data_IF_953051541563
#
_entry.id   IF_953051541563
#
_cell.length_a   1.000
_cell.length_b   1.000
_cell.length_c   1.000
_cell.angle_alpha   90.00
_cell.angle_beta   90.00
_cell.angle_gamma   90.00
#
_symmetry.space_group_name_H-M   'P 1'
#
loop_
_entity.id
_entity.type
_entity.pdbx_description
1 polymer ?
#
# COMPACT_ATOMS: atom_id res chain seq x y z
N UNK A 1 -19.65 -17.31 11.54
CA UNK A 1 -18.73 -17.47 12.43
C UNK A 1 -17.92 -16.32 12.99
N UNK A 2 -18.01 -15.31 13.79
CA UNK A 2 -17.52 -14.47 14.23
C UNK A 2 -15.65 -14.39 14.31
N UNK A 3 -15.38 -15.42 14.39
CA UNK A 3 -13.85 -15.32 14.32
C UNK A 3 -12.97 -15.35 12.56
N UNK A 4 -14.01 -16.10 11.92
CA UNK A 4 -13.95 -16.35 10.26
C UNK A 4 -14.05 -14.85 10.28
N UNK A 5 -14.72 -14.25 10.25
CA UNK A 5 -15.34 -12.60 9.63
C UNK A 5 -14.19 -11.74 10.32
N UNK A 6 -13.72 -11.71 11.49
CA UNK A 6 -12.79 -11.19 11.71
C UNK A 6 -11.06 -11.35 11.21
N UNK A 7 -10.83 -12.54 10.77
CA UNK A 7 -9.88 -12.78 10.26
C UNK A 7 -9.60 -12.30 8.94
N UNK A 8 -10.90 -12.25 8.31
CA UNK A 8 -11.22 -12.24 6.32
C UNK A 8 -11.28 -10.66 6.29
N UNK A 9 -11.30 -9.67 7.67
CA UNK A 9 -11.60 -8.32 7.81
C UNK A 9 -10.27 -7.82 8.02
N UNK A 10 -9.33 -8.83 8.84
CA UNK A 10 -8.27 -8.07 9.08
C UNK A 10 -7.37 -8.68 7.78
N UNK A 11 -7.49 -9.47 7.25
CA UNK A 11 -7.02 -9.85 5.53
C UNK A 11 -7.04 -8.18 4.47
N UNK A 12 -8.47 -8.12 4.65
CA UNK A 12 -8.90 -6.91 4.12
C UNK A 12 -8.11 -6.06 4.14
N UNK A 13 -8.21 -5.64 5.22
CA UNK A 13 -7.49 -4.26 6.31
C UNK A 13 -5.46 -4.44 5.69
N UNK A 14 -4.95 -5.70 5.87
CA UNK A 14 -3.47 -5.59 5.56
C UNK A 14 -3.67 -5.59 4.20
N UNK A 15 -4.39 -5.76 3.07
CA UNK A 15 -4.40 -5.47 1.65
C UNK A 15 -4.26 -4.16 1.54
N UNK A 16 -4.93 -3.70 1.68
CA UNK A 16 -5.45 -2.01 1.63
C UNK A 16 -4.43 -1.49 1.96
N UNK A 17 -3.67 -1.69 3.20
CA UNK A 17 -2.44 -1.01 3.99
C UNK A 17 -1.31 -1.06 3.05
N UNK A 18 -1.35 -2.44 2.65
CA UNK A 18 -0.27 -2.64 1.69
C UNK A 18 -0.44 -2.15 0.03
N UNK A 19 -1.26 -1.93 -0.47
CA UNK A 19 -1.78 -1.06 -1.56
C UNK A 19 -1.29 0.29 -1.65
N UNK A 20 -1.84 0.74 -0.42
CA UNK A 20 -1.36 2.28 -0.59
C UNK A 20 0.39 2.47 -0.17
N UNK A 21 1.16 1.84 0.38
CA UNK A 21 1.87 1.62 0.44
C UNK A 21 2.73 1.42 -0.91
N UNK A 22 2.96 0.35 -1.24
CA UNK A 22 3.18 -0.01 -2.64
C UNK A 22 2.74 1.32 -3.99
N UNK A 23 1.90 1.86 -3.81
CA UNK A 23 1.37 2.88 -4.63
C UNK A 23 2.40 4.15 -4.07
N UNK A 24 3.12 4.63 -3.11
CA UNK A 24 3.81 5.42 -2.71
C UNK A 24 5.25 4.56 -3.22
N UNK A 25 5.71 4.00 -2.67
CA UNK A 25 7.08 3.19 -3.26
C UNK A 25 7.39 2.81 -4.06
N UNK A 26 6.36 2.39 -5.04
CA UNK A 26 6.40 2.01 -6.75
C UNK A 26 7.01 0.20 -6.77
N UNK A 27 6.98 -0.16 -5.93
CA UNK A 27 7.67 -1.63 -5.73
C UNK A 27 6.95 -2.89 -6.21
N UNK A 28 6.93 -3.47 -6.45
CA UNK A 28 6.10 -5.23 -7.14
C UNK A 28 6.33 -5.53 -5.41
N UNK A 29 4.96 -5.77 -4.89
CA UNK A 29 4.45 -6.36 -3.47
C UNK A 29 3.78 -7.54 -3.57
N UNK A 30 4.60 -8.61 -3.30
CA UNK A 30 3.71 -9.91 -3.04
C UNK A 30 3.18 -10.30 -1.85
N UNK A 31 1.88 -10.11 -1.39
CA UNK A 31 1.84 -10.60 -0.07
C UNK A 31 1.15 -12.19 -0.10
N UNK A 32 1.73 -13.07 0.32
CA UNK A 32 1.38 -14.52 0.81
C UNK A 32 0.67 -14.56 2.29
N UNK A 33 -0.09 -15.28 1.91
CA UNK A 33 -1.05 -15.73 2.59
C UNK A 33 -1.07 -17.65 2.35
N UNK A 34 -0.56 -17.67 4.41
CA UNK A 34 -0.96 -19.61 4.15
C UNK A 34 -2.41 -20.36 3.99
N UNK A 35 -2.08 -21.31 3.51
CA UNK A 35 -3.96 -21.79 2.99
C UNK A 35 -3.44 -23.40 2.74
N UNK A 36 -2.13 -23.56 3.02
CA UNK A 36 -1.85 -25.12 2.91
C UNK A 36 -2.91 -26.01 3.70
N UNK A 37 -3.96 -25.83 4.70
CA UNK A 37 -4.74 -26.93 5.59
C UNK A 37 -6.12 -26.75 4.48
N UNK A 38 -6.23 -26.15 3.95
CA UNK A 38 -7.43 -26.54 2.83
C UNK A 38 -7.43 -27.54 2.38
N UNK A 39 -8.10 -28.61 2.01
CA UNK A 39 -8.30 -29.32 0.71
C UNK A 39 -8.75 -28.73 -0.28
N UNK A 40 -7.96 -29.74 -1.09
CA UNK A 40 -8.67 -29.54 -3.02
C UNK A 40 -7.95 -27.70 -2.94
N UNK A 41 -7.68 -27.57 -2.48
CA UNK A 41 -7.14 -26.05 -2.28
C UNK A 41 -5.85 -26.11 -3.63
N UNK A 42 -5.79 -25.44 -5.01
CA UNK A 42 -5.13 -25.37 -5.63
C UNK A 42 -4.20 -24.60 -5.85
N UNK A 43 -4.79 -23.16 -4.52
CA UNK A 43 -3.11 -22.25 -4.47
C UNK A 43 -4.34 -20.90 -5.73
N UNK A 44 -4.09 -20.07 -5.48
CA UNK A 44 -4.46 -18.86 -5.85
C UNK A 44 -3.88 -17.34 -5.98
N UNK A 45 -3.05 -17.03 -7.39
CA UNK A 45 -2.69 -15.67 -7.22
C UNK A 45 -3.91 -14.81 -8.11
N UNK A 46 -3.94 -13.88 -7.11
CA UNK A 46 -5.05 -12.49 -7.88
C UNK A 46 -4.74 -11.23 -7.56
N UNK A 47 -4.80 -10.30 -8.25
CA UNK A 47 -4.57 -8.83 -8.40
C UNK A 47 -5.26 -7.81 -7.25
N UNK A 48 -5.02 -7.41 -6.40
CA UNK A 48 -5.95 -6.66 -5.20
C UNK A 48 -5.26 -5.06 -5.60
N UNK A 49 -6.15 -4.17 -6.50
CA UNK A 49 -5.58 -3.05 -6.47
C UNK A 49 -4.25 -3.44 -7.35
N UNK A 50 -3.42 -2.54 -6.71
CA UNK A 50 -1.71 -2.57 -7.09
C UNK A 50 -0.43 -3.78 -6.32
N UNK A 51 -1.05 -4.74 -6.30
CA UNK A 51 -0.50 -5.62 -5.76
C UNK A 51 -0.99 -6.88 -6.07
N UNK A 52 -0.41 -7.79 -5.62
CA UNK A 52 -0.55 -9.60 -5.69
C UNK A 52 -0.52 -10.27 -4.73
N UNK A 53 -1.38 -10.80 -4.61
CA UNK A 53 -1.75 -11.54 -3.10
C UNK A 53 -2.21 -13.10 -3.60
N UNK A 54 -1.38 -13.73 -2.87
CA UNK A 54 -1.40 -15.13 -3.16
C UNK A 54 -1.84 -16.12 -2.22
N UNK A 55 -2.69 -17.20 -2.14
CA UNK A 55 -3.17 -18.16 -1.36
C UNK A 55 -2.44 -19.10 -1.45
N UNK A 56 -1.30 -19.60 -0.70
CA UNK A 56 -0.76 -20.88 -1.17
C UNK A 56 -1.55 -22.21 -1.26
N UNK A 57 -1.42 -23.40 -1.91
CA UNK A 57 -2.27 -24.27 -2.68
C UNK A 57 -1.93 -25.79 -1.10
N UNK A 58 -2.91 -26.57 -1.18
CA UNK A 58 -2.89 -27.45 -0.47
C UNK A 58 -1.31 -28.32 -0.10
N UNK A 59 -0.94 -28.55 0.75
CA UNK A 59 0.33 -28.86 1.30
C UNK A 59 1.32 -27.85 0.90
N UNK A 60 1.15 -26.82 0.47
CA UNK A 60 2.04 -25.84 0.26
C UNK A 60 2.04 -24.69 1.59
N UNK A 61 3.44 -24.59 2.45
CA UNK A 61 3.15 -23.42 3.27
C UNK A 61 3.64 -22.14 2.52
N UNK A 62 3.31 -21.22 2.97
CA UNK A 62 3.79 -19.58 2.80
C UNK A 62 5.31 -19.54 2.58
N UNK A 63 5.92 -20.11 3.79
CA UNK A 63 7.69 -20.29 3.75
C UNK A 63 7.93 -21.07 2.19
N UNK A 64 8.10 -22.05 1.88
CA UNK A 64 7.95 -22.94 0.62
C UNK A 64 7.46 -21.67 -0.67
N UNK A 65 6.42 -21.47 -0.51
CA UNK A 65 6.04 -20.48 -1.85
C UNK A 65 6.98 -19.42 -1.94
N UNK A 66 7.39 -18.54 -0.55
CA UNK A 66 8.45 -17.48 -1.09
C UNK A 66 10.03 -17.92 -0.89
N UNK A 67 10.31 -19.15 -0.38
CA UNK A 67 11.59 -19.83 -1.35
C UNK A 67 11.82 -19.71 -2.14
N UNK A 68 10.55 -20.60 -2.69
CA UNK A 68 10.77 -21.19 -4.69
C UNK A 68 10.48 -19.73 -5.03
N UNK A 69 9.61 -19.04 -4.96
CA UNK A 69 9.35 -17.58 -5.48
C UNK A 69 10.94 -16.77 -5.62
N UNK A 70 11.68 -16.69 -4.36
CA UNK A 70 12.53 -15.82 -4.18
C UNK A 70 13.92 -16.45 -5.31
N UNK A 71 13.54 -17.89 -5.13
CA UNK A 71 15.05 -18.60 -5.73
C UNK A 71 14.27 -18.32 -7.44
N UNK A 72 13.45 -18.37 -8.20
CA UNK A 72 12.93 -18.13 -9.43
C UNK A 72 13.37 -16.79 -10.15
N UNK A 73 13.18 -15.68 -9.11
CA UNK A 73 13.08 -14.40 -9.00
C UNK A 73 14.33 -13.71 -8.81
N UNK A 74 15.11 -14.23 -8.12
CA UNK A 74 16.40 -13.19 -7.72
C UNK A 74 17.62 -12.91 -8.06
N UNK A 75 17.39 -13.59 -9.36
CA UNK A 75 18.52 -13.47 -10.41
C UNK A 75 18.49 -12.53 -11.03
N UNK A 76 17.11 -12.00 -11.63
CA UNK A 76 16.85 -11.16 -12.46
C UNK A 76 16.08 -9.54 -11.15
N UNK A 77 15.89 -9.59 -10.07
CA UNK A 77 14.90 -8.93 -9.67
C UNK A 77 16.02 -8.65 -7.88
N UNK A 78 16.41 -7.44 -7.62
CA UNK A 78 16.88 -7.63 -5.90
C UNK A 78 14.50 -8.00 -4.97
N UNK A 79 15.07 -9.01 -3.74
CA UNK A 79 13.99 -9.81 -3.37
C UNK A 79 14.52 -9.15 -2.23
N UNK A 80 13.30 -8.59 -1.75
CA UNK A 80 13.39 -8.62 -0.28
C UNK A 80 12.11 -8.83 0.59
N UNK A 81 12.42 -9.78 1.82
CA UNK A 81 11.48 -10.43 2.13
C UNK A 81 11.04 -10.37 3.81
N UNK A 82 9.86 -9.70 4.17
CA UNK A 82 9.51 -9.45 4.96
C UNK A 82 8.69 -10.74 6.06
N UNK A 83 9.49 -11.65 7.30
CA UNK A 83 8.77 -12.41 7.96
C UNK A 83 9.59 -12.39 9.01
N UNK A 84 8.43 -12.58 9.93
CA UNK A 84 8.61 -12.97 11.72
C UNK A 84 9.78 -13.96 11.46
N UNK A 85 9.91 -14.85 11.28
CA UNK A 85 10.41 -16.48 10.86
C UNK A 85 11.71 -16.28 10.77
N UNK A 86 12.84 -16.67 11.91
CA UNK A 86 14.01 -16.54 11.89
C UNK A 86 14.97 -17.41 11.00
N UNK A 87 14.66 -18.80 10.80
CA UNK A 87 14.84 -19.60 10.02
C UNK A 87 14.91 -19.27 8.66
N UNK A 88 13.18 -18.68 8.43
CA UNK A 88 13.40 -18.25 6.66
C UNK A 88 13.66 -17.01 6.25
N UNK A 89 13.94 -16.18 7.68
CA UNK A 89 15.12 -15.42 7.30
C UNK A 89 16.52 -15.72 6.81
N UNK A 90 16.95 -16.64 7.52
CA UNK A 90 18.55 -17.43 7.10
C UNK A 90 18.01 -18.05 5.80
N UNK A 91 17.35 -18.72 5.14
CA UNK A 91 17.16 -19.52 4.32
C UNK A 91 16.96 -18.50 3.03
N UNK A 92 16.11 -17.75 2.95
CA UNK A 92 16.23 -16.46 2.33
C UNK A 92 17.68 -15.41 1.69
N UNK A 93 18.35 -15.58 2.97
CA UNK A 93 20.17 -15.02 2.87
C UNK A 93 20.70 -15.66 2.05
N UNK A 94 20.55 -16.54 2.27
CA UNK A 94 21.59 -18.02 1.55
C UNK A 94 20.83 -17.94 -0.12
N UNK A 95 20.06 -17.38 -0.46
CA UNK A 95 19.64 -16.90 -2.09
C UNK A 95 20.05 -15.78 -2.46
N UNK A 96 20.31 -15.11 -1.99
CA UNK A 96 20.92 -13.72 -2.09
C UNK A 96 19.78 -12.51 -2.06
N UNK A 97 19.15 -13.36 -1.27
CA UNK A 97 17.68 -12.11 -1.23
C UNK A 97 18.01 -11.47 0.24
N UNK A 98 17.42 -9.94 0.27
CA UNK A 98 17.76 -9.46 1.50
C UNK A 98 16.65 -9.62 2.15
N UNK A 99 15.93 -9.47 4.03
CA UNK A 99 15.35 -9.70 4.66
C UNK A 99 15.22 -8.20 5.24
N UNK A 100 13.99 -8.72 6.15
CA UNK A 100 13.43 -7.38 6.98
C UNK A 100 12.55 -8.21 7.76
N UNK A 101 12.71 -8.05 9.12
CA UNK A 101 11.79 -8.50 10.29
C UNK A 101 9.80 -8.68 10.05
N UNK A 102 9.01 -9.18 10.22
CA UNK A 102 7.70 -8.38 9.93
C UNK A 102 7.66 -6.89 10.89
N UNK A 103 8.53 -6.82 12.18
CA UNK A 103 8.24 -5.96 12.67
C UNK A 103 8.46 -4.93 12.27
N UNK A 104 9.98 -4.44 11.76
CA UNK A 104 10.52 -3.06 11.03
C UNK A 104 9.88 -3.30 9.42
N UNK A 105 9.40 -4.07 8.73
CA UNK A 105 8.52 -4.08 7.70
C UNK A 105 7.23 -3.18 7.92
N UNK A 106 6.51 -3.51 9.46
CA UNK A 106 5.71 -2.73 10.00
C UNK A 106 5.90 -1.49 10.12
N UNK A 107 6.66 -0.93 11.14
CA UNK A 107 7.44 0.36 11.22
C UNK A 107 7.46 0.66 10.23
N UNK A 108 8.00 0.69 8.99
CA UNK A 108 8.38 1.16 7.51
C UNK A 108 7.47 1.82 7.08
N UNK A 109 6.46 0.44 7.49
CA UNK A 109 4.29 1.10 6.17
C UNK A 109 4.12 2.38 7.31
N UNK A 110 4.28 2.07 8.41
CA UNK A 110 3.50 3.41 9.37
C UNK A 110 4.42 4.59 8.83
N UNK A 111 5.55 4.86 9.00
CA UNK A 111 6.05 5.82 8.41
C UNK A 111 6.15 6.43 7.10
N UNK A 112 5.55 5.50 6.32
CA UNK A 112 5.27 5.68 4.98
C UNK A 112 3.39 6.35 5.09
N UNK A 113 2.97 5.58 5.60
CA UNK A 113 1.45 5.78 5.50
C UNK A 113 1.45 7.80 6.42
N UNK A 114 2.61 7.57 7.06
CA UNK A 114 2.23 9.30 8.19
C UNK A 114 2.94 10.54 6.95
N UNK A 115 3.56 9.68 5.86
CA UNK A 115 4.10 11.07 5.07
C UNK A 115 3.48 11.04 3.91
N UNK A 116 2.35 9.78 3.96
CA UNK A 116 1.21 9.91 2.53
C UNK A 116 0.66 11.14 3.36
N UNK A 117 -0.38 10.72 4.67
CA UNK A 117 -1.19 12.03 5.35
C UNK A 117 -0.44 13.06 5.21
N UNK A 118 1.04 13.65 5.72
CA UNK A 118 1.54 15.05 5.84
C UNK A 118 1.53 15.48 4.15
N UNK A 119 1.82 14.95 2.95
CA UNK A 119 1.90 15.13 1.74
C UNK A 119 0.41 15.58 1.56
N UNK A 120 -0.76 14.86 1.42
CA UNK A 120 -2.07 14.96 1.39
C UNK A 120 -2.57 16.34 2.03
N UNK A 121 -2.32 16.30 3.56
CA UNK A 121 -2.24 17.23 4.17
C UNK A 121 -2.17 18.95 3.39
N UNK A 122 -1.01 18.74 3.10
CA UNK A 122 -0.18 20.07 2.77
C UNK A 122 -0.61 20.24 1.13
N UNK A 123 -0.81 19.51 0.51
CA UNK A 123 -1.50 19.98 -1.09
C UNK A 123 -3.23 20.47 -0.94
N UNK A 124 -3.83 19.83 0.05
CA UNK A 124 -5.08 20.64 0.74
C UNK A 124 -4.88 21.51 0.95
N UNK A 125 -4.37 21.72 2.06
CA UNK A 125 -4.06 23.47 2.51
C UNK A 125 -3.38 24.58 1.08
N UNK A 126 -2.16 23.83 -0.11
CA UNK A 126 -2.20 24.95 -0.74
C UNK A 126 -3.25 24.61 -2.15
N UNK A 127 -4.02 24.28 -2.15
CA UNK A 127 -5.24 24.07 -3.17
C UNK A 127 -6.49 24.99 -2.37
N UNK A 128 -6.40 24.75 -0.82
CA UNK A 128 -7.44 25.60 -0.25
C UNK A 128 -6.62 27.12 -0.38
N UNK A 129 -5.73 27.55 -0.24
CA UNK A 129 -5.12 29.03 -0.13
C UNK A 129 -5.39 29.61 -1.83
N UNK A 130 -5.14 28.65 -2.85
CA UNK A 130 -5.31 28.96 -3.90
C UNK A 130 -6.68 29.15 -4.91
N UNK A 131 -8.07 28.63 -3.71
CA UNK A 131 -9.02 28.68 -4.10
C UNK A 131 -9.45 30.35 -3.61
N UNK A 132 -8.95 30.03 -2.15
CA UNK A 132 -9.27 31.40 -1.60
C UNK A 132 -8.88 32.41 -1.73
N UNK A 133 -7.43 32.75 -2.58
CA UNK A 133 -7.10 33.91 -3.44
C UNK A 133 -7.36 34.47 -4.69
N UNK A 134 -8.27 33.27 -5.18
CA UNK A 134 -8.88 33.20 -6.55
C UNK A 134 -10.03 34.04 -6.16
N UNK A 135 -11.18 33.79 -5.33
CA UNK A 135 -12.09 33.97 -5.20
C UNK A 135 -11.85 35.64 -4.17
N UNK A 136 -11.49 35.96 -3.84
CA UNK A 136 -10.37 37.22 -3.47
C UNK A 136 -10.55 38.37 -4.41
N UNK A 137 -9.36 37.41 -5.52
CA UNK A 137 -9.11 38.52 -6.71
C UNK A 137 -10.47 39.13 -7.33
N UNK A 138 -11.41 37.67 -7.74
CA UNK A 138 -12.96 37.76 -8.27
C UNK A 138 -13.77 38.79 -7.81
N UNK A 139 -13.63 38.37 -6.42
CA UNK A 139 -14.27 39.85 -6.01
C UNK A 139 -13.83 41.15 -5.46
N UNK A 140 -12.86 41.35 -5.90
CA UNK A 140 -12.22 42.75 -5.98
C UNK A 140 -12.50 43.46 -7.14
N UNK A 141 -11.95 42.67 -8.03
CA UNK A 141 -12.52 43.01 -9.85
C UNK A 141 -14.25 42.93 -9.56
N UNK A 142 -15.03 42.90 -9.34
CA UNK A 142 -16.10 42.22 -9.11
C UNK A 142 -16.46 44.12 -8.70
N UNK A 143 -15.99 44.44 -7.57
CA UNK A 143 -16.54 45.56 -6.42
C UNK A 143 -15.43 47.12 -7.23
N UNK A 144 -15.00 46.68 -7.94
CA UNK A 144 -13.60 47.68 -9.18
C UNK A 144 -15.05 47.78 -10.20
N UNK A 145 -15.35 46.82 -10.80
CA UNK A 145 -16.45 46.93 -12.19
C UNK A 145 -17.42 47.83 -11.60
N UNK A 146 -18.27 47.15 -10.18
CA UNK A 146 -19.27 48.31 -9.79
C UNK A 146 -18.75 49.77 -9.49
N UNK A 147 -17.88 49.62 -9.05
CA UNK A 147 -17.52 51.45 -8.63
C UNK A 147 -17.44 52.31 -10.03
N UNK A 148 -16.69 51.38 -11.06
CA UNK A 148 -16.74 52.33 -12.64
C UNK A 148 -17.72 52.68 -12.55
N UNK A 149 -19.27 51.64 -12.87
CA UNK A 149 -20.54 51.71 -12.84
C UNK A 149 -20.78 50.73 -14.11
N UNK A 150 -19.57 50.12 -14.67
CA UNK A 150 -19.77 49.20 -15.38
C UNK A 150 -20.87 47.45 -15.25
N UNK A 151 -20.84 47.45 -13.97
CA UNK A 151 -21.97 46.17 -13.67
C UNK A 151 -22.65 47.09 -12.26
N UNK A 152 -24.36 47.44 -12.46
CA UNK A 152 -25.24 47.62 -11.39
C UNK A 152 -25.83 46.74 -10.96
N UNK A 153 -25.31 47.01 -9.19
CA UNK A 153 -26.50 46.18 -8.53
C UNK A 153 -27.75 46.36 -8.59
N UNK A 154 -28.18 45.00 -8.37
CA UNK A 154 -29.76 44.48 -8.12
C UNK A 154 -30.12 44.54 -6.97
#
# INVERSE_FOLDING_TARGET
DLAKVSIDAARNKLMDILSNYQGFIGCTLILVFDAYKVKGNQGEVQKYHNIYVVYTKEAETADQYIEKTTHEIGRKYKVTVATSDALEQVIVMGQGAYRISARDFYEEVERTEKQIREINERERGEQKNYLLNYAKEEDAKHMEAVRLGEITEK
#
